data_IF_930991627395
#
_entry.id   IF_930991627395
#
_cell.length_a   1.000
_cell.length_b   1.000
_cell.length_c   1.000
_cell.angle_alpha   90.00
_cell.angle_beta   90.00
_cell.angle_gamma   90.00
#
_symmetry.space_group_name_H-M   'P 1'
#
loop_
_entity.id
_entity.type
_entity.pdbx_description
1 polymer ?
#
# COMPACT_ATOMS: atom_id res chain seq x y z
N UNK A 1 15.49 2.60 -3.72
CA UNK A 1 15.11 1.57 -2.40
C UNK A 1 16.11 1.62 -2.04
N UNK A 2 17.31 1.29 -2.03
CA UNK A 2 18.66 1.23 -1.44
C UNK A 2 19.37 2.33 -0.44
N UNK A 3 19.25 3.55 -1.40
CA UNK A 3 19.73 4.83 -0.64
C UNK A 3 19.19 5.29 0.44
N UNK A 4 17.79 5.09 -0.32
CA UNK A 4 16.69 5.78 0.69
C UNK A 4 16.69 4.96 1.93
N UNK A 5 17.06 4.02 2.12
CA UNK A 5 16.81 2.83 3.43
C UNK A 5 15.68 2.33 3.17
N UNK A 6 14.59 2.12 2.51
CA UNK A 6 13.47 1.17 2.47
C UNK A 6 13.82 -0.09 1.95
N UNK A 7 14.45 -0.93 1.46
CA UNK A 7 15.31 -2.08 1.24
C UNK A 7 16.11 -2.72 2.20
N UNK A 8 16.59 -2.00 3.49
CA UNK A 8 17.43 -2.30 4.60
C UNK A 8 16.17 -2.55 5.49
N UNK A 9 15.04 -2.47 5.11
CA UNK A 9 14.28 -2.79 6.37
C UNK A 9 12.88 -3.72 5.70
N UNK A 10 13.04 -4.42 4.39
CA UNK A 10 12.03 -5.20 3.66
C UNK A 10 12.79 -6.20 3.30
N UNK A 11 11.77 -7.43 3.90
CA UNK A 11 12.16 -8.82 3.54
C UNK A 11 12.35 -9.48 4.76
N UNK A 12 12.39 -10.74 4.92
CA UNK A 12 12.68 -11.62 6.06
C UNK A 12 14.03 -11.49 6.60
N UNK A 13 13.90 -11.23 8.39
CA UNK A 13 15.29 -10.92 9.08
C UNK A 13 16.76 -11.60 8.61
N UNK A 14 16.40 -12.88 7.64
CA UNK A 14 17.27 -14.05 7.64
C UNK A 14 17.84 -14.21 6.45
N UNK A 15 17.37 -13.32 5.57
CA UNK A 15 17.50 -13.40 3.91
C UNK A 15 18.29 -12.02 3.37
N UNK A 16 18.30 -12.15 2.20
CA UNK A 16 18.98 -10.59 1.66
C UNK A 16 17.80 -9.79 1.39
N UNK A 17 18.19 -7.98 1.70
CA UNK A 17 16.91 -7.50 2.00
C UNK A 17 16.25 -7.24 0.26
N UNK A 18 14.73 -7.70 0.50
CA UNK A 18 13.64 -7.65 -0.61
C UNK A 18 13.41 -6.54 -1.32
N UNK A 19 13.12 -6.73 -2.17
CA UNK A 19 13.13 -5.30 -3.57
C UNK A 19 11.17 -5.25 -2.98
N UNK A 20 10.45 -3.97 -2.69
CA UNK A 20 9.65 -3.84 -3.48
C UNK A 20 8.66 -3.86 -4.21
N UNK A 21 7.97 -4.91 -5.13
CA UNK A 21 7.79 -5.43 -6.45
C UNK A 21 7.33 -4.61 -7.85
N UNK A 22 7.61 -3.21 -7.20
CA UNK A 22 7.49 -2.00 -8.02
C UNK A 22 8.30 -1.12 -8.51
N UNK A 23 8.97 -0.13 -9.10
CA UNK A 23 9.34 0.87 -9.10
C UNK A 23 8.69 2.09 -7.67
N UNK A 24 8.54 1.99 -6.70
CA UNK A 24 8.40 2.16 -5.69
C UNK A 24 8.62 4.15 -5.74
N UNK A 25 10.11 4.48 -5.64
CA UNK A 25 11.11 5.60 -5.89
C UNK A 25 10.61 6.22 -7.28
N UNK A 26 10.16 6.00 -7.88
CA UNK A 26 9.82 6.41 -9.67
C UNK A 26 8.72 7.24 -9.32
N UNK A 27 7.66 6.16 -8.78
CA UNK A 27 6.34 6.53 -8.24
C UNK A 27 6.27 8.05 -7.33
N UNK A 28 6.86 7.50 -6.29
CA UNK A 28 7.00 8.40 -4.89
C UNK A 28 7.92 9.68 -5.49
N UNK A 29 8.31 10.29 -6.34
CA UNK A 29 9.15 10.73 -7.05
C UNK A 29 8.22 11.85 -8.00
N UNK A 30 7.48 11.33 -8.44
CA UNK A 30 6.72 11.59 -9.69
C UNK A 30 5.60 12.16 -8.70
N UNK A 31 5.12 11.80 -7.65
CA UNK A 31 3.97 12.08 -6.98
C UNK A 31 4.37 13.18 -5.94
N UNK A 32 5.35 13.28 -5.71
CA UNK A 32 6.02 14.64 -4.83
C UNK A 32 6.28 15.57 -5.79
N UNK A 33 6.81 15.57 -7.11
CA UNK A 33 7.18 16.30 -8.40
C UNK A 33 5.63 16.93 -8.38
N UNK A 34 5.04 16.40 -8.75
CA UNK A 34 3.43 16.83 -8.62
C UNK A 34 2.99 17.66 -7.86
N UNK A 35 3.25 17.48 -6.53
CA UNK A 35 2.29 18.23 -5.63
C UNK A 35 3.87 19.50 -5.03
N UNK A 36 4.76 19.33 -5.80
CA UNK A 36 5.69 20.49 -5.89
C UNK A 36 5.27 21.87 -6.89
N UNK A 37 5.18 20.65 -8.08
CA UNK A 37 4.50 21.94 -9.62
C UNK A 37 2.97 22.33 -8.60
N UNK A 38 2.21 21.94 -8.01
CA UNK A 38 0.70 22.83 -7.92
C UNK A 38 1.23 23.94 -6.85
N UNK A 39 2.08 23.15 -6.07
CA UNK A 39 2.50 24.63 -4.72
C UNK A 39 3.10 25.64 -5.15
N UNK A 40 4.23 25.33 -6.35
CA UNK A 40 4.52 26.43 -7.22
C UNK A 40 3.58 27.39 -8.13
N UNK A 41 2.72 26.78 -8.80
CA UNK A 41 1.83 27.55 -9.46
C UNK A 41 1.04 28.37 -9.08
N UNK A 42 0.61 27.84 -7.18
CA UNK A 42 -0.11 28.47 -6.62
C UNK A 42 0.70 29.89 -6.09
N UNK A 43 1.59 29.55 -5.94
CA UNK A 43 3.08 30.55 -5.35
C UNK A 43 2.90 31.75 -6.92
N UNK A 44 3.24 31.12 -8.14
CA UNK A 44 3.13 31.79 -9.09
C UNK A 44 1.85 33.20 -9.20
N UNK A 45 0.86 32.17 -9.19
CA UNK A 45 -0.36 32.87 -9.23
C UNK A 45 -0.36 33.73 -7.87
N UNK A 46 0.18 33.92 -7.39
CA UNK A 46 0.03 35.09 -6.04
C UNK A 46 0.88 35.93 -6.54
N UNK A 47 2.01 35.70 -6.52
CA UNK A 47 3.47 36.23 -6.46
C UNK A 47 3.76 37.14 -7.81
N UNK A 48 3.38 36.42 -9.67
CA UNK A 48 3.76 36.35 -10.40
C UNK A 48 5.57 35.52 -11.08
N UNK A 49 5.70 34.86 -10.20
CA UNK A 49 6.78 34.20 -9.92
C UNK A 49 7.53 33.38 -10.11
N UNK A 50 7.57 32.14 -10.93
CA UNK A 50 8.47 31.01 -11.31
C UNK A 50 9.38 30.69 -10.18
N UNK A 51 9.51 29.38 -10.00
CA UNK A 51 10.50 28.62 -9.57
C UNK A 51 11.14 27.46 -9.51
N UNK A 52 12.51 26.76 -9.61
CA UNK A 52 12.81 25.80 -9.88
C UNK A 52 12.12 24.57 -8.72
N UNK A 53 12.06 23.12 -9.26
CA UNK A 53 11.68 22.30 -8.22
C UNK A 53 12.69 21.16 -8.72
N UNK A 54 13.20 20.77 -7.29
CA UNK A 54 14.20 19.86 -7.33
C UNK A 54 13.97 18.62 -6.82
N UNK A 55 13.60 17.66 -7.31
CA UNK A 55 13.12 15.95 -6.62
C UNK A 55 14.05 14.77 -6.80
N UNK A 56 14.78 14.39 -5.99
CA UNK A 56 15.28 13.21 -5.75
C UNK A 56 14.96 12.39 -5.30
N UNK A 57 14.94 11.10 -6.60
CA UNK A 57 14.09 9.40 -6.02
C UNK A 57 14.76 9.01 -4.76
N UNK A 58 15.95 9.26 -3.94
CA UNK A 58 16.17 8.48 -2.44
C UNK A 58 15.51 9.75 -1.62
N UNK A 59 15.73 10.53 -1.91
CA UNK A 59 14.62 11.43 -0.36
C UNK A 59 12.92 11.38 -0.76
N UNK A 60 12.88 11.37 -2.15
CA UNK A 60 11.27 10.37 -1.74
C UNK A 60 10.62 9.48 -1.33
N UNK A 61 11.92 8.62 -1.61
CA UNK A 61 11.46 7.19 -0.81
C UNK A 61 12.07 7.18 1.20
N UNK A 62 12.97 8.50 1.36
CA UNK A 62 13.22 8.62 2.90
C UNK A 62 11.99 9.72 3.54
N UNK A 63 10.80 10.30 3.05
CA UNK A 63 9.62 10.99 3.10
C UNK A 63 9.21 9.88 3.89
N UNK A 64 8.92 8.72 3.21
CA UNK A 64 7.63 7.68 3.96
C UNK A 64 8.17 6.98 4.93
N UNK A 65 10.05 6.53 5.35
CA UNK A 65 10.33 6.06 6.04
C UNK A 65 10.31 6.43 7.76
N UNK A 66 9.37 7.35 8.21
CA UNK A 66 8.51 7.63 9.02
C UNK A 66 9.45 8.44 10.13
N UNK A 67 9.43 7.53 11.49
CA UNK A 67 10.65 8.01 12.35
C UNK A 67 12.06 7.47 12.08
N UNK A 68 12.64 6.85 11.09
CA UNK A 68 13.42 5.78 10.83
C UNK A 68 14.62 6.64 11.15
N UNK A 69 14.72 7.49 10.70
CA UNK A 69 16.02 8.45 11.01
C UNK A 69 16.26 8.96 12.47
N UNK A 70 15.32 9.46 12.83
CA UNK A 70 14.73 10.15 14.18
C UNK A 70 15.14 9.31 15.48
N UNK A 71 14.63 7.91 15.23
CA UNK A 71 14.78 6.81 16.19
C UNK A 71 16.57 6.42 16.29
N UNK A 72 17.14 6.32 15.55
CA UNK A 72 18.20 5.81 15.58
C UNK A 72 19.20 7.13 15.95
N UNK A 73 18.94 8.34 15.72
CA UNK A 73 19.48 9.44 16.20
C UNK A 73 19.33 10.05 17.27
N UNK A 74 17.84 9.25 17.95
CA UNK A 74 17.92 9.93 19.69
C UNK A 74 18.26 8.27 20.39
N UNK A 75 18.45 7.37 20.13
CA UNK A 75 18.15 6.10 20.96
C UNK A 75 19.11 5.12 20.07
N UNK A 76 20.05 5.51 19.22
CA UNK A 76 20.71 4.44 17.82
C UNK A 76 20.00 3.04 17.66
N UNK A 77 18.60 2.87 17.93
CA UNK A 77 17.58 1.97 17.45
C UNK A 77 17.58 2.35 16.05
N UNK A 78 18.46 0.69 15.49
CA UNK A 78 18.17 0.92 14.13
C UNK A 78 17.17 -0.21 13.74
N UNK A 79 16.05 0.06 13.09
CA UNK A 79 15.07 -0.88 12.41
C UNK A 79 15.79 -1.97 11.35
N UNK A 80 15.33 -3.14 11.57
CA UNK A 80 15.86 -3.95 10.55
C UNK A 80 14.60 -4.78 10.13
N UNK A 81 14.79 -6.07 9.27
CA UNK A 81 13.94 -6.61 8.37
C UNK A 81 12.81 -7.53 9.57
N UNK A 82 11.99 -7.38 9.66
CA UNK A 82 10.69 -8.22 10.02
C UNK A 82 10.25 -9.60 9.44
N UNK A 83 10.02 -9.53 8.35
CA UNK A 83 8.95 -9.89 7.37
C UNK A 83 7.66 -9.31 7.22
N UNK A 84 6.67 -10.24 7.42
CA UNK A 84 5.07 -9.57 7.52
C UNK A 84 4.47 -9.14 8.62
N UNK A 85 5.14 -8.60 9.49
CA UNK A 85 5.40 -8.42 10.48
C UNK A 85 5.41 -6.96 11.48
N UNK A 86 4.40 -6.13 11.66
CA UNK A 86 5.08 -4.70 12.51
C UNK A 86 5.18 -4.91 14.25
N UNK A 87 6.95 -4.70 14.02
CA UNK A 87 7.00 -5.27 15.32
C UNK A 87 6.41 -4.59 16.72
N UNK A 88 6.33 -5.12 17.46
CA UNK A 88 5.25 -4.65 19.05
C UNK A 88 3.66 -4.40 18.33
N UNK A 89 3.16 -4.37 16.97
CA UNK A 89 1.79 -4.43 16.70
C UNK A 89 1.02 -5.97 16.60
N UNK A 90 0.53 -6.09 17.42
CA UNK A 90 -0.15 -8.13 17.33
C UNK A 90 -1.60 -7.84 17.64
N UNK A 91 -2.24 -8.32 17.01
CA UNK A 91 -2.24 -9.24 16.10
C UNK A 91 -2.27 -8.13 14.80
N UNK A 92 -0.99 -8.12 14.25
CA UNK A 92 -1.26 -7.24 12.47
C UNK A 92 -0.38 -8.56 11.60
N UNK A 93 -1.13 -9.40 11.23
CA UNK A 93 0.03 -10.15 10.10
C UNK A 93 -0.74 -10.80 9.48
N UNK A 94 0.14 -11.37 8.37
CA UNK A 94 -0.64 -12.15 7.17
C UNK A 94 -0.24 -14.07 7.65
N UNK A 95 -1.35 -14.75 7.68
CA UNK A 95 -2.04 -15.94 8.60
C UNK A 95 -2.22 -16.98 7.05
N UNK A 96 -1.63 -17.84 7.31
CA UNK A 96 -1.84 -19.38 6.38
C UNK A 96 -3.16 -19.77 6.66
N UNK A 97 -4.03 -20.02 5.30
CA UNK A 97 -5.70 -20.89 5.46
C UNK A 97 -4.66 -22.16 4.93
N UNK A 98 -6.07 -22.99 4.66
CA UNK A 98 -5.55 -24.37 3.98
C UNK A 98 -5.66 -23.83 2.41
N UNK A 99 -5.96 -22.98 1.69
CA UNK A 99 -5.94 -22.78 0.43
C UNK A 99 -5.53 -21.02 -0.06
N UNK A 100 -4.85 -20.97 1.01
CA UNK A 100 -4.25 -19.33 0.74
C UNK A 100 -3.60 -18.69 2.45
N UNK A 101 -3.22 -17.28 1.80
CA UNK A 101 -2.90 -16.56 3.02
C UNK A 101 -4.04 -15.27 3.33
N UNK A 102 -4.19 -14.89 4.44
CA UNK A 102 -5.07 -13.63 4.66
C UNK A 102 -4.52 -12.90 5.91
N UNK A 103 -4.89 -11.81 5.75
CA UNK A 103 -4.09 -10.68 6.59
C UNK A 103 -5.23 -10.28 7.06
N UNK A 104 -5.00 -10.56 9.13
CA UNK A 104 -5.98 -9.71 10.03
C UNK A 104 -5.18 -8.99 10.45
N UNK A 105 -5.82 -7.92 10.83
CA UNK A 105 -5.26 -6.42 11.87
C UNK A 105 -6.00 -6.54 12.84
N UNK A 106 -5.99 -6.94 14.09
CA UNK A 106 -6.54 -7.06 15.16
C UNK A 106 -6.12 -6.63 16.73
N UNK A 107 -4.43 -5.66 16.16
CA UNK A 107 -4.22 -5.13 17.14
C UNK A 107 -4.66 -4.30 18.11
N UNK A 108 -5.99 -3.12 18.34
CA UNK A 108 -6.64 -2.76 19.25
C UNK A 108 -7.36 -3.67 19.88
N UNK A 109 -7.57 -3.22 21.26
CA UNK A 109 -8.10 -4.34 22.28
C UNK A 109 -9.41 -4.53 22.17
N UNK A 110 -10.34 -3.67 21.61
CA UNK A 110 -11.60 -4.41 20.93
C UNK A 110 -11.76 -4.89 19.92
N UNK A 111 -10.81 -4.85 19.05
CA UNK A 111 -10.98 -6.00 18.14
C UNK A 111 -10.11 -7.37 17.93
N UNK A 112 -9.15 -7.28 19.36
CA UNK A 112 -8.74 -8.26 19.47
C UNK A 112 -9.52 -9.35 20.53
N UNK A 113 -10.43 -8.78 21.50
CA UNK A 113 -11.64 -9.17 21.94
C UNK A 113 -12.68 -9.83 20.90
N UNK A 114 -13.32 -9.24 19.95
CA UNK A 114 -13.84 -9.72 18.90
C UNK A 114 -12.91 -11.34 17.84
N UNK A 115 -11.86 -10.59 17.57
CA UNK A 115 -10.99 -12.17 16.98
C UNK A 115 -10.87 -13.48 17.91
N UNK A 116 -11.10 -13.00 19.04
CA UNK A 116 -10.54 -14.05 20.48
C UNK A 116 -12.62 -14.56 20.41
N UNK A 117 -13.15 -14.04 20.38
CA UNK A 117 -14.98 -14.26 20.16
C UNK A 117 -15.28 -15.35 18.98
N UNK A 118 -14.18 -14.84 17.89
CA UNK A 118 -14.43 -15.63 16.39
C UNK A 118 -14.02 -16.80 16.47
N UNK A 119 -12.35 -16.86 17.47
CA UNK A 119 -11.87 -17.76 17.16
C UNK A 119 -11.81 -19.13 18.52
N UNK A 120 -13.33 -18.91 19.22
CA UNK A 120 -13.79 -19.51 20.04
C UNK A 120 -13.75 -19.59 21.46
N UNK A 121 -12.22 -18.53 21.99
CA UNK A 121 -11.42 -18.46 22.70
C UNK A 121 -11.28 -16.95 23.41
N UNK A 122 -12.51 -16.83 23.94
CA UNK A 122 -13.04 -15.24 25.02
C UNK A 122 -12.04 -15.20 25.94
N UNK A 123 -11.29 -16.39 26.49
CA UNK A 123 -10.39 -16.25 27.61
C UNK A 123 -8.92 -15.86 27.44
N UNK A 124 -8.88 -16.16 26.02
CA UNK A 124 -7.46 -15.24 25.62
C UNK A 124 -7.10 -13.71 25.78
N UNK A 125 -8.64 -13.19 25.50
CA UNK A 125 -8.75 -12.02 25.73
C UNK A 125 -8.66 -11.32 27.05
N UNK A 126 -8.77 -11.89 28.11
CA UNK A 126 -8.31 -12.09 29.06
C UNK A 126 -7.04 -12.50 30.10
N UNK A 127 -6.34 -13.53 29.18
CA UNK A 127 -4.69 -13.54 29.90
C UNK A 127 -3.64 -12.38 29.50
N UNK A 128 -3.01 -12.59 31.17
CA UNK A 128 -2.62 -11.26 30.97
C UNK A 128 -1.15 -10.70 29.77
N UNK A 129 -1.00 -11.75 29.39
CA UNK A 129 0.00 -12.19 28.42
C UNK A 129 -0.76 -11.12 27.11
N UNK A 130 -2.10 -11.20 26.36
CA UNK A 130 -2.14 -10.87 25.95
C UNK A 130 -3.48 -9.52 25.71
N UNK A 131 -3.93 -8.93 27.72
CA UNK A 131 -5.29 -8.57 27.55
C UNK A 131 -4.89 -7.04 27.28
N UNK A 132 -3.60 -6.66 27.06
CA UNK A 132 -3.59 -5.07 26.53
C UNK A 132 -2.48 -5.14 24.98
N UNK A 133 -2.40 -3.79 24.28
CA UNK A 133 -2.18 -3.96 23.30
C UNK A 133 -0.50 -3.87 23.83
N UNK A 134 0.13 -3.62 24.60
CA UNK A 134 1.32 -4.10 25.12
C UNK A 134 2.23 -5.19 25.06
N UNK A 135 1.30 -5.67 26.14
CA UNK A 135 1.30 -7.39 26.32
C UNK A 135 1.29 -8.12 25.15
N UNK A 136 0.39 -7.94 23.88
CA UNK A 136 0.65 -8.46 22.69
C UNK A 136 1.47 -8.24 21.99
N UNK A 137 2.00 -7.22 22.35
CA UNK A 137 3.48 -6.62 21.15
C UNK A 137 4.42 -7.49 21.77
N UNK A 138 4.45 -7.71 23.27
CA UNK A 138 5.84 -8.05 23.62
C UNK A 138 5.66 -10.04 23.70
N UNK A 139 4.44 -10.52 23.41
CA UNK A 139 4.38 -11.61 23.02
C UNK A 139 3.96 -11.86 21.33
N UNK A 140 4.04 -10.99 20.89
CA UNK A 140 3.67 -10.80 19.21
C UNK A 140 4.01 -12.94 18.73
N UNK A 141 5.15 -13.30 18.77
CA UNK A 141 4.99 -14.70 17.76
C UNK A 141 4.37 -15.39 18.53
N UNK A 142 3.83 -15.91 19.99
CA UNK A 142 3.54 -16.88 20.59
C UNK A 142 1.98 -16.64 20.08
N UNK A 143 1.47 -15.87 20.15
CA UNK A 143 0.21 -15.03 19.80
C UNK A 143 0.31 -15.33 18.47
N UNK A 144 0.96 -14.58 17.30
CA UNK A 144 0.82 -15.03 15.94
C UNK A 144 0.76 -16.54 15.60
N UNK A 145 1.82 -17.51 16.43
CA UNK A 145 1.58 -19.37 16.54
C UNK A 145 0.26 -19.46 16.66
N UNK A 146 -0.46 -19.09 17.94
CA UNK A 146 -1.79 -19.42 18.50
C UNK A 146 -2.87 -19.12 17.26
N UNK A 147 -2.57 -17.87 16.44
CA UNK A 147 -3.73 -17.25 15.51
C UNK A 147 -3.63 -18.46 14.20
N UNK A 148 -1.90 -18.33 13.50
CA UNK A 148 -1.72 -19.23 12.99
C UNK A 148 -2.28 -20.87 12.50
N UNK A 149 -2.23 -21.48 14.02
CA UNK A 149 -2.67 -22.81 14.07
C UNK A 149 -4.55 -22.87 13.49
N UNK A 150 -5.40 -21.73 14.51
CA UNK A 150 -6.61 -21.81 14.04
C UNK A 150 -6.79 -21.47 12.43
N UNK A 151 -5.98 -20.37 11.84
CA UNK A 151 -6.53 -20.48 10.55
C UNK A 151 -6.30 -20.88 9.29
N UNK A 152 -4.94 -22.24 9.74
CA UNK A 152 -4.85 -23.24 8.92
C UNK A 152 -6.00 -24.02 9.17
N UNK A 153 -6.68 -24.15 10.12
CA UNK A 153 -8.20 -24.80 9.87
C UNK A 153 -9.39 -24.95 9.26
N UNK A 154 -8.63 -23.17 8.58
CA UNK A 154 -10.69 -23.06 7.69
C UNK A 154 -9.80 -22.42 6.16
N UNK A 155 -10.54 -22.56 5.37
CA UNK A 155 -10.28 -21.85 3.93
C UNK A 155 -9.98 -19.87 4.23
N UNK A 156 -9.96 -19.83 3.01
CA UNK A 156 -9.96 -18.06 3.14
C UNK A 156 -11.23 -17.75 3.13
N UNK A 157 -12.09 -18.28 2.34
CA UNK A 157 -13.53 -17.78 2.42
C UNK A 157 -14.12 -17.76 3.49
N UNK A 158 -14.18 -19.14 4.01
CA UNK A 158 -14.82 -19.59 5.50
C UNK A 158 -14.05 -18.20 6.83
N UNK A 159 -12.72 -17.90 6.67
CA UNK A 159 -12.12 -16.99 7.38
C UNK A 159 -12.76 -15.64 7.24
N UNK A 160 -12.87 -15.19 6.10
CA UNK A 160 -13.34 -14.08 5.49
C UNK A 160 -14.66 -14.12 6.20
N UNK A 161 -15.64 -14.70 5.82
CA UNK A 161 -17.02 -15.11 6.57
C UNK A 161 -17.06 -14.42 7.92
N UNK A 162 -16.57 -15.53 8.68
CA UNK A 162 -16.27 -15.03 10.19
C UNK A 162 -15.55 -14.43 10.85
N UNK A 163 -14.84 -13.72 10.28
CA UNK A 163 -14.19 -12.13 10.76
C UNK A 163 -14.83 -11.42 10.22
N UNK A 164 -15.61 -11.25 8.97
CA UNK A 164 -16.41 -10.08 8.35
C UNK A 164 -17.59 -9.81 9.63
N UNK A 165 -18.57 -11.41 10.19
CA UNK A 165 -19.46 -11.40 10.76
C UNK A 165 -18.95 -10.64 12.09
N UNK A 166 -17.93 -10.82 12.92
CA UNK A 166 -16.95 -10.37 13.80
C UNK A 166 -16.85 -9.18 14.43
N UNK A 167 -16.27 -8.54 12.94
CA UNK A 167 -16.57 -6.82 12.45
C UNK A 167 -15.00 -6.72 12.64
N UNK A 168 -13.97 -7.93 12.25
CA UNK A 168 -12.55 -7.98 12.97
C UNK A 168 -11.86 -7.22 11.59
N UNK A 169 -11.34 -6.44 11.36
CA UNK A 169 -10.25 -6.08 9.51
C UNK A 169 -9.50 -7.16 9.82
N UNK A 170 -9.96 -7.15 8.41
CA UNK A 170 -9.03 -8.28 7.66
C UNK A 170 -9.18 -8.35 6.13
N UNK A 171 -8.66 -9.49 5.18
CA UNK A 171 -9.11 -9.36 3.88
C UNK A 171 -8.14 -10.06 3.54
N UNK A 172 -8.44 -10.74 2.44
CA UNK A 172 -7.24 -11.51 1.40
C UNK A 172 -5.99 -10.61 0.55
N UNK A 173 -5.11 -11.27 0.71
CA UNK A 173 -3.96 -10.49 -0.19
C UNK A 173 -4.39 -10.68 -1.77
N UNK A 174 -4.88 -9.59 -2.37
CA UNK A 174 -5.28 -9.60 -3.96
C UNK A 174 -4.11 -10.40 -4.60
N UNK A 175 -4.69 -10.70 -5.88
CA UNK A 175 -3.81 -10.88 -6.64
C UNK A 175 -5.10 -9.44 -8.06
N UNK A 176 -3.94 -9.49 -9.29
CA UNK A 176 -4.77 -8.37 -10.30
C UNK A 176 -6.32 -9.59 -10.63
N UNK A 177 -6.60 -11.16 -10.27
CA UNK A 177 -7.81 -11.21 -10.71
C UNK A 177 -8.60 -11.27 -9.59
N UNK A 178 -8.40 -10.98 -8.27
CA UNK A 178 -9.32 -10.62 -7.50
C UNK A 178 -9.19 -9.43 -7.68
N UNK A 179 -8.75 -8.51 -7.98
CA UNK A 179 -8.86 -6.87 -8.77
C UNK A 179 -10.39 -6.79 -9.01
N UNK A 180 -9.96 -7.69 -10.51
CA UNK A 180 -10.89 -7.62 -11.69
C UNK A 180 -11.97 -7.90 -11.02
N UNK A 181 -12.26 -9.22 -10.00
CA UNK A 181 -13.07 -10.03 -9.83
C UNK A 181 -14.45 -8.87 -8.66
N UNK A 182 -13.42 -8.46 -7.87
CA UNK A 182 -14.28 -7.64 -6.62
C UNK A 182 -15.23 -6.17 -7.35
N UNK A 183 -16.55 -6.39 -6.50
CA UNK A 183 -17.58 -5.83 -6.77
C UNK A 183 -17.24 -4.36 -6.54
N UNK A 184 -16.28 -4.13 -5.41
CA UNK A 184 -16.55 -2.88 -4.94
C UNK A 184 -14.89 -2.19 -6.01
N UNK A 185 -14.07 -2.78 -6.60
CA UNK A 185 -13.40 -2.14 -8.08
C UNK A 185 -14.49 -1.58 -8.96
N UNK A 186 -14.85 -2.38 -8.88
CA UNK A 186 -16.15 -2.43 -10.18
C UNK A 186 -17.21 -0.80 -9.46
N UNK A 187 -17.82 -1.04 -8.76
CA UNK A 187 -18.60 0.40 -8.45
C UNK A 187 -17.75 1.34 -7.98
N UNK A 188 -16.63 1.52 -7.60
CA UNK A 188 -15.35 2.52 -6.98
C UNK A 188 -15.13 2.74 -8.61
N UNK A 189 -15.36 2.09 -9.85
CA UNK A 189 -13.93 2.55 -11.28
C UNK A 189 -12.73 2.44 -11.36
N UNK A 190 -12.40 1.62 -10.23
CA UNK A 190 -10.94 1.87 -9.56
C UNK A 190 -10.28 1.23 -11.13
N UNK A 191 -10.40 0.36 -12.10
CA UNK A 191 -10.43 -0.26 -13.08
C UNK A 191 -10.98 0.45 -14.36
N UNK A 192 -10.41 0.47 -15.66
CA UNK A 192 -11.31 0.78 -16.80
C UNK A 192 -10.44 0.36 -17.98
N UNK A 193 -11.53 -0.40 -19.23
CA UNK A 193 -11.38 -1.17 -20.24
C UNK A 193 -10.89 0.16 -21.50
N UNK A 194 -9.63 0.11 -22.04
CA UNK A 194 -9.63 0.76 -23.40
C UNK A 194 -9.41 -0.39 -24.26
N UNK A 195 -10.26 -0.18 -25.27
CA UNK A 195 -9.88 -0.82 -26.79
C UNK A 195 -8.20 -0.45 -27.29
N UNK A 196 -7.30 -1.26 -27.17
CA UNK A 196 -5.66 -1.35 -27.90
C UNK A 196 -5.98 -1.56 -29.26
N UNK A 197 -5.34 -0.92 -30.08
CA UNK A 197 -5.64 -1.26 -31.73
C UNK A 197 -4.96 -2.46 -32.23
N UNK A 198 -3.46 -2.90 -31.24
CA UNK A 198 -3.24 -4.14 -31.27
C UNK A 198 -3.27 -5.24 -30.50
N UNK A 199 -3.70 -5.03 -29.21
CA UNK A 199 -3.99 -6.11 -27.96
C UNK A 199 -5.70 -6.33 -27.73
N UNK A 200 -6.52 -5.50 -28.37
CA UNK A 200 -7.63 -5.96 -28.37
C UNK A 200 -8.29 -4.88 -26.61
N UNK A 201 -9.24 -5.16 -26.11
CA UNK A 201 -9.63 -4.87 -25.01
C UNK A 201 -8.28 -4.91 -24.02
N UNK A 202 -7.66 -4.25 -23.69
CA UNK A 202 -7.18 -4.11 -22.46
C UNK A 202 -7.37 -2.79 -20.76
N UNK A 203 -7.62 -3.53 -19.73
CA UNK A 203 -7.86 -3.15 -18.74
C UNK A 203 -6.90 -2.72 -17.60
N UNK A 204 -6.90 -1.49 -17.34
CA UNK A 204 -5.86 -0.78 -16.58
C UNK A 204 -6.63 -0.04 -15.41
N UNK A 205 -5.44 0.33 -14.45
CA UNK A 205 -5.64 1.17 -13.29
C UNK A 205 -6.67 2.31 -13.90
N UNK A 206 -7.75 2.90 -13.47
CA UNK A 206 -8.02 4.12 -13.70
C UNK A 206 -7.55 5.48 -13.24
N UNK A 207 -8.26 6.28 -13.80
CA UNK A 207 -7.19 8.22 -12.58
C UNK A 207 -7.51 7.90 -11.40
N UNK A 208 -6.74 8.42 -10.44
CA UNK A 208 -6.91 9.46 -9.15
C UNK A 208 -6.22 9.91 -9.01
N UNK A 209 -6.21 11.11 -8.24
CA UNK A 209 -7.36 10.71 -7.24
C UNK A 209 -9.17 11.54 -7.92
N UNK A 210 -10.23 10.66 -7.52
CA UNK A 210 -11.48 11.23 -8.18
C UNK A 210 -12.04 12.35 -8.00
N UNK A 211 -11.71 13.48 -9.13
CA UNK A 211 -12.35 14.77 -8.94
C UNK A 211 -13.74 15.11 -9.10
N UNK A 212 -14.88 15.45 -8.33
CA UNK A 212 -16.43 15.77 -8.74
C UNK A 212 -16.64 17.01 -9.65
N UNK A 213 -15.59 17.94 -9.34
CA UNK A 213 -15.97 19.07 -10.67
C UNK A 213 -15.34 18.80 -12.05
N UNK A 214 -14.17 18.21 -11.82
CA UNK A 214 -13.01 17.63 -12.74
C UNK A 214 -12.69 16.42 -12.93
N UNK A 215 -13.54 15.66 -13.32
CA UNK A 215 -12.97 13.90 -13.27
C UNK A 215 -11.94 13.89 -14.09
N UNK A 216 -11.11 13.26 -13.71
CA UNK A 216 -9.58 12.78 -14.58
C UNK A 216 -10.40 11.43 -15.93
N UNK A 217 -10.21 11.64 -17.21
CA UNK A 217 -10.22 10.73 -18.25
C UNK A 217 -9.00 9.95 -18.80
N UNK A 218 -8.27 9.03 -19.35
CA UNK A 218 -7.88 8.37 -20.19
C UNK A 218 -8.35 8.87 -21.49
N UNK A 219 -7.29 9.31 -21.89
CA UNK A 219 -8.14 10.03 -23.60
C UNK A 219 -7.43 9.31 -25.02
N UNK A 220 -6.53 8.12 -24.37
CA UNK A 220 -5.87 7.05 -25.33
C UNK A 220 -4.98 6.53 -24.71
N UNK A 221 -4.85 5.42 -25.47
CA UNK A 221 -3.50 4.36 -24.60
C UNK A 221 -2.05 4.90 -24.85
N UNK A 222 -1.32 3.96 -24.54
CA UNK A 222 0.36 5.13 -24.65
C UNK A 222 0.43 4.45 -26.27
N UNK A 223 1.47 5.82 -26.64
CA UNK A 223 2.34 6.22 -27.61
C UNK A 223 2.67 5.34 -28.10
N UNK A 224 2.96 4.67 -29.33
CA UNK A 224 3.79 3.02 -29.97
C UNK A 224 4.83 3.49 -30.45
N UNK A 225 5.07 4.76 -31.03
CA UNK A 225 6.67 4.87 -31.18
C UNK A 225 6.69 6.22 -30.27
N UNK A 226 8.32 6.35 -30.71
CA UNK A 226 8.82 7.51 -30.32
C UNK A 226 8.31 9.15 -30.52
N UNK A 227 8.11 10.05 -30.08
CA UNK A 227 7.48 11.19 -30.32
C UNK A 227 6.29 11.26 -31.34
N UNK A 228 5.40 10.09 -31.45
CA UNK A 228 4.31 10.17 -32.07
C UNK A 228 2.84 11.14 -31.49
N UNK A 229 3.33 11.52 -30.62
CA UNK A 229 2.49 12.86 -29.79
C UNK A 229 2.80 14.41 -30.05
N UNK A 230 4.43 14.47 -30.42
CA UNK A 230 5.18 15.50 -30.72
C UNK A 230 4.13 16.94 -31.50
N UNK A 231 4.16 16.44 -32.71
CA UNK A 231 3.14 17.83 -33.59
C UNK A 231 1.71 18.04 -32.77
N UNK A 232 1.33 17.05 -31.95
CA UNK A 232 0.10 17.69 -31.50
C UNK A 232 0.44 18.48 -30.22
N UNK A 233 1.24 18.00 -29.58
CA UNK A 233 1.75 18.90 -28.49
C UNK A 233 2.60 20.11 -28.37
N UNK A 234 3.19 20.37 -30.05
CA UNK A 234 4.04 21.45 -30.19
C UNK A 234 2.69 22.35 -30.59
N UNK A 235 1.73 22.10 -31.62
CA UNK A 235 1.28 22.93 -32.19
C UNK A 235 -0.26 23.10 -31.16
N UNK A 236 -1.13 22.34 -30.55
CA UNK A 236 -2.01 22.58 -30.25
C UNK A 236 -1.92 23.17 -28.60
N UNK A 237 -0.77 22.79 -27.86
CA UNK A 237 -0.30 23.58 -26.41
C UNK A 237 0.34 24.29 -26.43
N UNK A 238 1.71 24.36 -27.45
CA UNK A 238 2.72 25.33 -27.41
C UNK A 238 2.53 26.55 -28.56
N UNK A 239 1.79 26.69 -29.34
CA UNK A 239 1.52 26.77 -30.85
C UNK A 239 2.58 27.34 -31.49
N UNK A 240 3.35 26.19 -31.57
CA UNK A 240 4.84 26.30 -32.41
C UNK A 240 3.90 25.32 -33.81
N UNK A 241 4.85 25.83 -35.13
CA UNK A 241 4.50 24.67 -35.83
C UNK A 241 5.48 23.76 -35.38
N UNK A 242 5.15 22.67 -36.16
CA UNK A 242 6.34 21.58 -35.80
C UNK A 242 7.45 21.40 -37.06
#
# INVERSE_FOLDING_TARGET
EGFGGLRGITGEPDRMPSRVGISIGDSLAATYGCMGILAALHHRNQTGEGQIIDVALYESVLQVMESYVADYSASGFMRTRTGAILPKIAPSNVYPCKDGEFLIGGNQDPIFKRLCDAMERPKLAQDPRYATHLARGENQAELDDIIAEWTRTLTVAELEALLLAHAVPSGKVYDAEDMLADPHYAARESVVTLDDPDLGPVTMQNTFPKFSATPGSIRKHAPRTVGEDTTDILERWLGRPA
#
